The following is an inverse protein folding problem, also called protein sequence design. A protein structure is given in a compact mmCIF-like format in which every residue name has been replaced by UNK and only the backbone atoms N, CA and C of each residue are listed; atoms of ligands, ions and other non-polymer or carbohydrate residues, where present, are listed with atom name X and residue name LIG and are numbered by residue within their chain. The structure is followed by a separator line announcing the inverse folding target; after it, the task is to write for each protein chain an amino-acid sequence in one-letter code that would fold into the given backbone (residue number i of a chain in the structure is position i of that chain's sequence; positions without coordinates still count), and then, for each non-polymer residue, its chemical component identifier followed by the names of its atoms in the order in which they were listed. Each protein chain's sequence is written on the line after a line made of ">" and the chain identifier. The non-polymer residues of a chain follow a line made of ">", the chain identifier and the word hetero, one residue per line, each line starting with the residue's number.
data_IF_933481459816
#
_entry.id   IF_933481459816
#
_cell.length_a   1.000
_cell.length_b   1.000
_cell.length_c   1.000
_cell.angle_alpha   90.00
_cell.angle_beta   90.00
_cell.angle_gamma   90.00
#
_symmetry.space_group_name_H-M   'P 1'
#
loop_
_entity.id
_entity.type
_entity.pdbx_description
1 polymer ?
#
# COMPACT_ATOMS: atom_id res chain seq x y z
N UNK A 1 -23.46 -6.94 2.37
CA UNK A 1 -21.61 -7.19 1.46
C UNK A 1 -20.87 -6.03 0.45
N UNK A 2 -20.14 -5.25 1.23
CA UNK A 2 -19.52 -4.10 -0.03
C UNK A 2 -18.03 -5.30 -0.10
N UNK A 3 -17.78 -5.35 -1.08
CA UNK A 3 -16.31 -5.54 -1.43
C UNK A 3 -16.18 -4.45 -2.97
N UNK A 4 -15.02 -4.14 -2.48
CA UNK A 4 -14.02 -3.11 -3.42
C UNK A 4 -13.00 -3.76 -4.80
N UNK A 5 -13.33 -3.69 -5.89
CA UNK A 5 -12.17 -4.19 -6.48
C UNK A 5 -10.89 -3.26 -6.34
N UNK A 6 -10.03 -4.26 -6.34
CA UNK A 6 -8.66 -3.64 -5.58
C UNK A 6 -7.90 -3.55 -6.99
N UNK A 7 -7.09 -2.19 -7.44
CA UNK A 7 -6.33 -2.97 -8.02
C UNK A 7 -4.56 -1.86 -8.14
N UNK A 8 -3.67 -1.90 -8.09
CA UNK A 8 -2.13 -1.79 -8.01
C UNK A 8 -1.81 -0.74 -9.04
N UNK A 9 -1.31 0.76 -8.97
CA UNK A 9 -0.84 0.97 -10.03
C UNK A 9 0.28 0.26 -10.89
N UNK A 10 1.15 -0.04 -11.53
CA UNK A 10 2.21 -0.58 -11.96
C UNK A 10 3.88 -0.35 -10.84
N UNK A 11 3.65 0.99 -10.52
CA UNK A 11 4.81 2.11 -9.89
C UNK A 11 4.63 1.68 -8.50
N UNK A 12 3.02 0.93 -8.05
CA UNK A 12 3.17 0.51 -6.57
C UNK A 12 4.10 -0.95 -6.55
N UNK A 13 3.05 -1.76 -7.69
CA UNK A 13 3.75 -2.97 -7.47
C UNK A 13 5.15 -2.91 -7.30
N UNK A 14 6.12 -2.17 -8.13
CA UNK A 14 7.28 -1.82 -8.25
C UNK A 14 8.36 -1.64 -7.11
N UNK A 15 7.06 -0.77 -6.27
CA UNK A 15 7.56 -0.55 -5.04
C UNK A 15 7.64 -1.56 -3.91
N UNK A 16 6.88 -2.39 -3.92
CA UNK A 16 6.69 -3.33 -3.38
C UNK A 16 7.42 -4.26 -3.34
N UNK A 17 8.01 -5.12 -4.69
CA UNK A 17 8.94 -5.70 -5.04
C UNK A 17 10.18 -5.04 -5.06
N UNK A 18 10.21 -4.14 -4.91
CA UNK A 18 12.00 -3.10 -4.70
C UNK A 18 12.10 -3.49 -3.37
N UNK A 19 11.17 -3.05 -2.16
CA UNK A 19 11.43 -3.31 -0.64
C UNK A 19 11.27 -5.01 -0.56
N UNK A 20 10.50 -5.62 -1.45
CA UNK A 20 10.90 -7.09 -0.97
C UNK A 20 12.35 -7.44 -1.09
N UNK A 21 12.58 -7.02 -2.34
CA UNK A 21 14.08 -7.54 -2.61
C UNK A 21 15.35 -6.77 -1.77
N UNK A 22 14.96 -5.67 -1.30
CA UNK A 22 16.22 -5.08 0.14
C UNK A 22 16.32 -6.04 0.81
N UNK A 23 14.75 -6.36 1.86
CA UNK A 23 14.37 -7.23 2.88
C UNK A 23 15.29 -8.28 2.50
N UNK A 24 15.14 -8.88 1.41
CA UNK A 24 15.63 -10.38 0.83
C UNK A 24 17.19 -10.52 0.79
N UNK A 25 17.71 -9.54 0.41
CA UNK A 25 19.00 -9.38 0.13
C UNK A 25 19.90 -9.37 1.65
N UNK A 26 19.10 -9.00 2.38
CA UNK A 26 19.30 -9.08 4.35
C UNK A 26 18.54 -10.30 5.20
N UNK A 27 17.45 -9.88 5.27
CA UNK A 27 17.13 -11.79 5.64
C UNK A 27 15.48 -12.09 4.95
N UNK A 28 15.56 -13.30 4.76
CA UNK A 28 14.52 -13.77 3.75
C UNK A 28 13.31 -13.70 4.48
N UNK A 29 13.50 -14.36 5.87
CA UNK A 29 12.38 -14.06 6.29
C UNK A 29 11.98 -12.78 6.88
N UNK A 30 12.39 -11.78 6.76
CA UNK A 30 12.32 -10.36 6.73
C UNK A 30 11.46 -10.25 5.40
N UNK A 31 11.97 -10.53 4.68
CA UNK A 31 11.40 -10.03 3.21
C UNK A 31 10.00 -10.86 3.11
N UNK A 32 9.82 -12.16 3.50
CA UNK A 32 8.57 -13.01 3.93
C UNK A 32 7.29 -12.11 4.66
N UNK A 33 7.89 -11.65 5.04
CA UNK A 33 6.79 -11.24 6.25
C UNK A 33 6.53 -10.05 5.90
N UNK A 34 7.34 -9.29 5.24
CA UNK A 34 7.00 -7.56 4.61
C UNK A 34 5.86 -7.74 3.60
N UNK A 35 6.15 -9.07 2.42
CA UNK A 35 5.34 -9.73 1.64
C UNK A 35 3.85 -9.64 2.24
N UNK A 36 3.98 -10.99 3.21
CA UNK A 36 2.75 -11.00 3.82
C UNK A 36 1.88 -9.84 4.35
N UNK A 37 2.53 -9.04 5.12
CA UNK A 37 2.04 -7.91 5.58
C UNK A 37 1.46 -6.73 4.76
N UNK A 38 1.85 -6.57 3.33
CA UNK A 38 1.36 -6.10 2.36
C UNK A 38 0.40 -6.62 1.77
N UNK A 39 0.88 -8.15 1.43
CA UNK A 39 -1.03 -8.59 0.90
C UNK A 39 -1.95 -8.56 1.75
N UNK A 40 -1.98 -8.83 3.05
CA UNK A 40 -2.66 -8.51 3.61
C UNK A 40 -3.43 -7.28 3.92
N UNK A 41 -3.02 -6.07 4.16
CA UNK A 41 -3.04 -4.50 4.14
C UNK A 41 -4.15 -4.56 2.54
N UNK A 42 -3.13 -4.57 1.31
CA UNK A 42 -4.09 -4.73 0.22
C UNK A 42 -5.50 -5.46 0.22
N UNK A 43 -5.33 -6.87 0.72
CA UNK A 43 -6.32 -7.28 0.73
C UNK A 43 -7.52 -7.01 1.38
N UNK A 44 -7.16 -6.65 2.37
CA UNK A 44 -7.92 -5.59 3.36
C UNK A 44 -8.84 -4.67 2.89
N UNK A 45 -8.41 -4.19 1.92
CA UNK A 45 -8.87 -2.93 1.06
C UNK A 45 -10.13 -3.61 0.06
N UNK A 46 -10.54 -4.35 0.03
CA UNK A 46 -11.33 -5.18 -0.83
C UNK A 46 -12.86 -5.21 -0.04
N UNK A 47 -12.80 -4.92 1.48
CA UNK A 47 -14.16 -4.77 2.51
C UNK A 47 -13.70 -3.85 3.32
N UNK A 48 -12.90 -3.71 3.91
CA UNK A 48 -12.54 -2.61 4.92
C UNK A 48 -11.31 -0.69 4.16
N UNK A 49 -11.76 -0.58 2.66
CA UNK A 49 -11.18 0.29 2.21
C UNK A 49 -11.57 1.93 3.15
N UNK A 50 -12.75 1.89 3.68
CA UNK A 50 -13.30 3.03 4.36
C UNK A 50 -12.69 3.00 5.68
N UNK A 51 -12.08 2.37 6.12
CA UNK A 51 -11.73 2.15 7.53
C UNK A 51 -10.77 3.68 7.96
N UNK A 52 -9.69 3.27 7.25
CA UNK A 52 -8.34 4.27 7.07
C UNK A 52 -8.95 5.63 6.25
N UNK A 53 -8.65 6.69 7.20
CA UNK A 53 -9.14 8.35 6.93
C UNK A 53 -8.65 8.19 5.96
N UNK A 54 -9.86 9.54 4.81
CA UNK A 54 -8.99 10.29 4.10
C UNK A 54 -8.34 11.62 4.03
N UNK A 55 -7.16 11.70 4.05
CA UNK A 55 -6.76 13.22 3.16
C UNK A 55 -7.48 14.32 2.74
N UNK A 56 -6.93 15.84 2.94
CA UNK A 56 -7.26 16.68 2.15
C UNK A 56 -7.81 16.61 0.91
N UNK A 57 -6.82 15.58 0.15
CA UNK A 57 -6.66 15.16 -1.03
C UNK A 57 -7.43 14.38 -2.02
N UNK A 58 -8.04 13.84 -1.01
CA UNK A 58 -8.84 12.47 -1.09
C UNK A 58 -8.26 11.03 -1.43
N UNK A 59 -6.82 11.08 -0.81
CA UNK A 59 -6.03 10.08 -0.47
C UNK A 59 -6.13 9.06 0.68
N UNK A 60 -6.00 7.85 1.07
CA UNK A 60 -6.43 7.01 1.91
C UNK A 60 -4.65 6.85 2.22
N UNK A 61 -4.92 6.06 3.92
CA UNK A 61 -3.37 5.68 3.70
C UNK A 61 -3.37 4.68 4.77
N UNK A 62 -2.82 3.41 4.62
CA UNK A 62 -2.87 2.51 5.72
C UNK A 62 -1.33 2.41 6.35
N UNK A 63 -1.03 2.80 7.15
CA UNK A 63 -0.12 2.68 7.75
C UNK A 63 0.87 0.57 8.44
N UNK A 64 1.71 0.05 7.72
CA UNK A 64 2.01 -1.37 8.07
C UNK A 64 2.50 -0.59 9.48
N UNK A 65 2.43 -2.13 10.19
CA UNK A 65 2.34 -2.20 11.82
C UNK A 65 3.93 -2.59 11.91
N UNK A 66 4.68 -3.35 11.11
CA UNK A 66 6.04 -3.84 11.50
C UNK A 66 6.89 -3.38 10.37
N UNK A 67 6.53 -2.97 9.47
CA UNK A 67 7.44 -2.57 8.50
C UNK A 67 6.86 -0.59 8.27
N UNK A 68 8.57 0.36 8.17
CA UNK A 68 8.11 1.13 7.86
C UNK A 68 7.92 1.87 6.30
N UNK A 69 6.78 1.29 5.90
CA UNK A 69 5.89 1.60 4.81
C UNK A 69 4.66 1.87 4.76
N UNK A 70 3.77 2.76 4.36
CA UNK A 70 2.54 2.95 3.92
C UNK A 70 1.81 2.74 2.82
N UNK A 71 0.92 2.01 2.29
CA UNK A 71 -0.13 2.17 1.59
C UNK A 71 -1.24 2.73 1.21
N UNK A 72 -0.99 3.97 0.20
CA UNK A 72 -1.51 4.74 -0.39
C UNK A 72 -2.43 4.79 -1.31
N UNK A 73 -3.63 5.06 -1.12
CA UNK A 73 -4.65 4.50 -1.85
C UNK A 73 -5.91 5.60 -2.40
N UNK A 74 -6.86 5.82 -3.22
CA UNK A 74 -8.04 6.59 -3.49
C UNK A 74 -8.80 5.55 -3.96
N UNK A 75 -10.45 5.79 -3.62
CA UNK A 75 -11.56 5.30 -3.53
C UNK A 75 -11.94 5.89 -4.84
N UNK A 76 -13.04 4.96 -5.79
CA UNK A 76 -13.50 5.95 -6.66
C UNK A 76 -14.80 4.70 -7.16
N UNK A 77 -15.66 5.14 -6.21
CA UNK A 77 -17.16 4.55 -7.12
C UNK A 77 -16.73 3.10 -5.94
N UNK A 78 -17.14 1.81 -6.61
CA UNK A 78 -16.31 -0.05 -6.24
C UNK A 78 -15.17 -0.10 -6.38
N UNK A 79 -13.93 1.04 -6.93
CA UNK A 79 -12.98 0.78 -7.10
C UNK A 79 -11.73 0.96 -5.48
N UNK A 80 -10.89 1.09 -5.32
CA UNK A 80 -9.67 1.17 -4.84
C UNK A 80 -8.89 0.71 -5.75
N UNK A 81 -8.07 2.13 -5.82
CA UNK A 81 -6.79 2.44 -6.73
C UNK A 81 -5.30 2.23 -5.45
N UNK A 82 -4.53 1.25 -5.59
CA UNK A 82 -3.63 1.46 -4.96
C UNK A 82 -2.37 2.05 -5.22
N UNK A 83 -1.87 3.69 -4.77
CA UNK A 83 -1.59 4.66 -5.70
C UNK A 83 0.53 4.41 -5.12
N UNK A 84 0.57 4.01 -4.11
CA UNK A 84 2.26 3.76 -3.56
C UNK A 84 2.51 3.25 -2.54
N UNK A 85 3.36 2.32 -2.44
CA UNK A 85 4.12 1.05 -1.42
C UNK A 85 5.09 2.23 -0.98
N UNK A 86 4.55 3.31 -0.02
CA UNK A 86 5.87 4.19 0.22
C UNK A 86 6.75 4.23 1.50
N UNK A 87 7.95 3.91 1.22
CA UNK A 87 8.75 4.23 2.60
C UNK A 87 8.48 5.74 3.07
N UNK A 88 8.36 5.28 4.69
CA UNK A 88 8.12 6.81 5.48
C UNK A 88 8.89 7.65 5.12
N UNK A 89 10.58 7.17 4.90
CA UNK A 89 11.07 8.62 4.76
C UNK A 89 11.21 9.35 3.86
N UNK A 90 10.50 8.95 2.28
CA UNK A 90 10.47 9.61 1.13
C UNK A 90 9.05 10.79 1.37
N UNK A 91 9.62 11.50 0.72
CA UNK A 91 9.03 12.79 -0.11
C UNK A 91 7.53 12.52 0.12
N UNK A 92 6.60 13.02 0.89
CA UNK A 92 5.17 13.29 0.99
C UNK A 92 4.67 13.44 -0.40
N UNK A 93 3.93 12.83 -0.44
CA UNK A 93 3.11 12.74 -1.65
C UNK A 93 3.80 12.64 -3.10
N UNK A 94 4.73 12.35 -2.86
CA UNK A 94 6.11 11.78 -4.37
C UNK A 94 4.68 11.56 -5.69
N UNK A 95 3.87 10.23 -5.11
CA UNK A 95 2.92 9.81 -6.20
C UNK A 95 2.15 10.00 -6.53
N UNK A 96 1.72 11.47 -6.21
CA UNK A 96 0.32 12.26 -6.38
C UNK A 96 0.81 12.35 -7.86
N UNK A 97 -0.23 12.54 -8.41
CA UNK A 97 0.03 12.52 -10.25
C UNK A 97 0.51 11.44 -10.91
N UNK A 98 0.17 10.25 -10.52
CA UNK A 98 0.28 9.07 -10.82
C UNK A 98 -1.11 8.53 -11.89
#
# INVERSE_FOLDING_TARGET
>A
MNAFEVLLLPAAEAEAREAFLWYFERSPLAADAFRTEVFDAIDSLATHATLWPEDENGFHRHVLRHFPYTVFYEIFEHTVTVMAIAHQRRRPGYWQGR
#
